data_IF_714989108946
#
_entry.id   IF_714989108946
#
_cell.length_a   1.000
_cell.length_b   1.000
_cell.length_c   1.000
_cell.angle_alpha   90.00
_cell.angle_beta   90.00
_cell.angle_gamma   90.00
#
_symmetry.space_group_name_H-M   'P 1'
#
loop_
_entity.id
_entity.type
_entity.pdbx_description
1 polymer ?
#
# COMPACT_ATOMS: atom_id res chain seq x y z
N UNK A 1 2.72 16.75 -50.32
CA UNK A 1 2.44 15.09 -50.05
C UNK A 1 2.86 14.29 -49.46
N UNK A 2 4.12 14.02 -49.13
CA UNK A 2 5.09 13.10 -48.29
C UNK A 2 5.62 13.68 -46.73
N UNK A 3 5.24 14.91 -46.59
CA UNK A 3 5.49 15.81 -45.44
C UNK A 3 4.17 15.35 -44.37
N UNK A 4 2.89 15.59 -45.35
CA UNK A 4 1.45 15.08 -43.98
C UNK A 4 1.29 13.85 -43.95
N UNK A 5 1.76 12.30 -44.75
CA UNK A 5 1.98 11.36 -44.42
C UNK A 5 2.55 11.11 -42.98
N UNK A 6 3.87 11.52 -43.07
CA UNK A 6 4.68 11.23 -41.65
C UNK A 6 4.25 12.40 -40.67
N UNK A 7 3.99 13.06 -40.59
CA UNK A 7 2.59 13.88 -39.38
C UNK A 7 1.99 13.21 -39.12
N UNK A 8 0.80 12.52 -40.26
CA UNK A 8 -0.26 11.54 -39.75
C UNK A 8 -0.07 10.47 -38.90
N UNK A 9 1.10 9.48 -39.47
CA UNK A 9 1.88 8.29 -38.72
C UNK A 9 2.42 8.46 -37.29
N UNK A 10 3.29 9.99 -37.34
CA UNK A 10 4.13 10.29 -35.84
C UNK A 10 2.12 10.34 -34.75
N UNK A 11 1.04 10.63 -35.22
CA UNK A 11 -0.22 11.25 -34.47
C UNK A 11 -0.83 9.73 -33.95
N UNK A 12 -0.74 8.59 -34.70
CA UNK A 12 -1.38 7.58 -34.46
C UNK A 12 -0.49 6.56 -32.93
N UNK A 13 0.59 6.81 -33.08
CA UNK A 13 1.73 5.98 -32.49
C UNK A 13 1.66 6.82 -31.29
N UNK A 14 1.10 7.92 -30.90
CA UNK A 14 1.00 8.35 -29.27
C UNK A 14 -0.48 8.22 -28.39
N UNK A 15 -1.15 7.38 -29.36
CA UNK A 15 -2.71 7.03 -29.03
C UNK A 15 -2.62 5.73 -28.34
N UNK A 16 -1.44 4.84 -29.08
CA UNK A 16 -1.86 3.46 -28.33
C UNK A 16 -0.61 3.14 -27.23
N UNK A 17 0.04 3.87 -27.11
CA UNK A 17 0.85 3.71 -25.31
C UNK A 17 -0.37 3.77 -24.46
N UNK A 18 -1.18 5.05 -23.97
CA UNK A 18 -2.36 5.00 -23.26
C UNK A 18 -3.12 3.89 -23.40
N UNK A 19 -3.55 3.74 -24.12
CA UNK A 19 -4.43 2.05 -23.96
C UNK A 19 -3.70 1.13 -23.14
N UNK A 20 -2.60 0.90 -23.28
CA UNK A 20 -2.12 -0.81 -23.10
C UNK A 20 -2.18 -0.25 -21.79
N UNK A 21 -1.64 0.49 -21.28
CA UNK A 21 -1.23 1.11 -19.65
C UNK A 21 -2.75 1.00 -19.04
N UNK A 22 -3.65 1.64 -19.64
CA UNK A 22 -5.20 1.39 -18.99
C UNK A 22 -5.54 -0.24 -18.97
N UNK A 23 -5.18 -0.72 -19.81
CA UNK A 23 -5.34 -2.07 -19.97
C UNK A 23 -4.76 -3.11 -18.62
N UNK A 24 -3.56 -2.91 -18.40
CA UNK A 24 -2.81 -3.33 -17.38
C UNK A 24 -3.29 -3.14 -15.97
N UNK A 25 -4.08 -1.73 -15.71
CA UNK A 25 -4.25 -1.20 -14.52
C UNK A 25 -5.71 -1.54 -14.27
N UNK A 26 -6.62 -2.07 -15.27
CA UNK A 26 -8.25 -2.30 -15.32
C UNK A 26 -7.78 -3.92 -15.20
N UNK A 27 -6.95 -4.69 -15.67
CA UNK A 27 -6.53 -6.28 -15.41
C UNK A 27 -6.38 -6.60 -13.88
N UNK A 28 -5.05 -5.64 -13.25
CA UNK A 28 -5.18 -5.58 -11.89
C UNK A 28 -6.35 -5.38 -11.30
N UNK A 29 -7.04 -4.44 -11.44
CA UNK A 29 -8.47 -3.74 -10.68
C UNK A 29 -9.29 -5.19 -10.73
N UNK A 30 -9.49 -5.67 -11.61
CA UNK A 30 -10.48 -6.78 -11.84
C UNK A 30 -9.40 -8.35 -11.17
N UNK A 31 -8.59 -8.22 -11.20
CA UNK A 31 -7.81 -9.18 -10.37
C UNK A 31 -8.30 -9.11 -8.89
N UNK A 32 -7.87 -8.09 -8.37
CA UNK A 32 -8.09 -8.00 -6.54
C UNK A 32 -9.06 -7.75 -6.37
N UNK A 33 -10.16 -7.19 -6.82
CA UNK A 33 -11.58 -6.71 -6.41
C UNK A 33 -11.82 -8.23 -6.33
N UNK A 34 -12.60 -7.94 -4.80
CA UNK A 34 -13.48 -9.16 -4.08
C UNK A 34 -12.07 -10.17 -3.41
N UNK A 35 -11.19 -10.31 -3.69
CA UNK A 35 -9.96 -10.83 -2.72
C UNK A 35 -10.04 -10.71 -1.55
N UNK A 36 -9.86 -11.78 -1.08
CA UNK A 36 -9.48 -12.08 0.53
C UNK A 36 -7.95 -11.95 0.63
N UNK A 37 -8.08 -11.16 2.23
CA UNK A 37 -7.26 -10.48 2.49
C UNK A 37 -6.46 -11.62 4.05
N UNK A 38 -4.95 -12.38 3.98
CA UNK A 38 -4.96 -12.89 4.99
C UNK A 38 -4.04 -12.46 5.98
N UNK A 39 -3.80 -12.31 7.20
CA UNK A 39 -3.08 -11.50 7.78
C UNK A 39 -2.25 -12.65 8.49
N UNK A 40 -0.89 -12.69 8.56
CA UNK A 40 0.04 -13.09 9.83
C UNK A 40 -0.42 -13.21 11.12
N UNK A 41 -0.45 -14.31 11.53
CA UNK A 41 -0.66 -14.75 12.85
C UNK A 41 -0.13 -13.86 13.84
N UNK A 42 1.33 -13.72 14.07
CA UNK A 42 1.64 -12.64 14.42
C UNK A 42 2.09 -11.50 13.97
N UNK A 43 1.83 -10.82 13.35
CA UNK A 43 1.64 -9.41 13.24
C UNK A 43 1.80 -8.54 14.44
N UNK A 44 2.85 -8.29 14.82
CA UNK A 44 3.09 -6.93 15.86
C UNK A 44 2.83 -5.94 15.66
N UNK A 45 2.05 -5.11 16.25
CA UNK A 45 1.94 -3.67 15.84
C UNK A 45 2.82 -2.77 16.65
N UNK A 46 3.37 -1.83 16.67
CA UNK A 46 4.03 -0.85 17.12
C UNK A 46 4.16 0.22 16.94
N UNK A 47 4.41 1.66 17.89
CA UNK A 47 4.17 2.76 17.62
C UNK A 47 5.88 3.50 17.38
N UNK A 48 6.54 3.72 16.17
CA UNK A 48 7.65 4.04 15.76
C UNK A 48 8.67 2.95 15.79
N UNK A 49 7.91 1.85 15.34
CA UNK A 49 8.63 0.74 15.73
C UNK A 49 9.69 0.35 16.58
N UNK A 50 8.84 0.72 18.02
CA UNK A 50 9.14 0.58 19.16
C UNK A 50 9.12 0.12 20.38
N UNK A 51 7.69 0.78 20.80
CA UNK A 51 6.75 0.86 21.67
C UNK A 51 5.21 -0.45 21.27
N UNK A 52 5.50 -1.86 21.59
CA UNK A 52 4.27 -2.85 21.33
C UNK A 52 3.08 -2.65 21.66
N UNK A 53 2.12 -2.37 20.61
CA UNK A 53 0.72 -2.29 21.33
C UNK A 53 -0.13 -3.38 20.46
N UNK A 54 -1.27 -3.27 21.79
CA UNK A 54 -2.36 -4.53 21.16
C UNK A 54 -3.06 -3.38 19.97
N UNK A 55 -2.96 -4.05 19.22
CA UNK A 55 -3.58 -3.54 18.01
C UNK A 55 -5.11 -4.54 16.77
N UNK A 56 -5.57 -5.24 17.99
CA UNK A 56 -6.71 -5.36 17.33
C UNK A 56 -7.80 -4.96 16.42
N UNK A 57 -7.68 -6.33 15.69
CA UNK A 57 -8.14 -6.25 14.02
C UNK A 57 -9.83 -5.98 14.57
N UNK A 58 -10.50 -4.64 15.35
CA UNK A 58 -11.89 -4.14 16.19
C UNK A 58 -12.67 -3.64 14.35
N UNK A 59 -12.40 -2.62 13.77
CA UNK A 59 -12.95 -2.38 12.60
C UNK A 59 -13.26 -3.19 11.58
N UNK A 60 -14.58 -2.59 11.39
CA UNK A 60 -15.17 -3.82 10.17
C UNK A 60 -14.90 -3.42 9.01
N UNK A 61 -13.93 -2.41 8.40
CA UNK A 61 -13.32 -2.23 7.18
C UNK A 61 -12.00 -2.16 7.51
N UNK A 62 -11.35 -2.26 6.63
CA UNK A 62 -9.20 -1.87 6.94
C UNK A 62 -8.84 -1.62 5.64
N UNK A 63 -7.56 -0.58 6.01
CA UNK A 63 -7.41 0.09 4.49
C UNK A 63 -5.99 -0.90 5.10
N UNK A 64 -5.05 -1.57 4.03
CA UNK A 64 -4.12 -2.21 4.45
C UNK A 64 -2.88 -1.55 3.73
N UNK A 65 -2.17 -0.76 3.83
CA UNK A 65 -1.02 0.02 3.56
C UNK A 65 0.12 -1.06 3.25
N UNK A 66 0.81 -2.06 2.59
CA UNK A 66 1.91 -2.63 2.04
C UNK A 66 3.43 -1.69 1.51
N UNK A 67 4.21 -1.80 1.82
CA UNK A 67 5.35 -1.18 1.27
C UNK A 67 6.37 -1.86 1.88
N UNK A 68 6.87 -2.56 0.49
CA UNK A 68 8.24 -3.54 -0.01
C UNK A 68 9.62 -2.89 0.58
N UNK A 69 10.58 -3.68 0.51
CA UNK A 69 12.02 -3.01 0.53
C UNK A 69 12.60 -2.56 -0.63
N UNK A 70 11.95 -2.32 -1.80
CA UNK A 70 12.51 -2.18 -3.07
C UNK A 70 12.76 -0.35 -3.22
N UNK A 71 13.83 -0.06 -3.72
CA UNK A 71 13.25 1.54 -3.99
C UNK A 71 13.84 2.31 -3.34
N UNK A 72 13.09 3.22 -2.95
CA UNK A 72 13.54 4.69 -2.14
C UNK A 72 12.28 4.23 -0.89
N UNK A 73 12.51 4.17 0.28
CA UNK A 73 12.08 4.19 1.47
C UNK A 73 11.05 5.40 1.68
N UNK A 74 11.57 6.27 1.83
CA UNK A 74 11.23 7.65 2.15
C UNK A 74 10.09 7.92 1.37
N UNK A 75 10.23 8.01 -0.05
CA UNK A 75 9.50 8.23 -1.25
C UNK A 75 8.12 7.26 -1.13
N UNK A 76 8.32 5.69 -1.11
CA UNK A 76 7.31 5.19 -1.13
C UNK A 76 6.08 5.32 0.47
N UNK A 77 6.64 5.69 1.46
CA UNK A 77 6.18 5.48 2.71
C UNK A 77 4.96 6.39 3.37
N UNK A 78 5.36 7.61 1.99
CA UNK A 78 4.26 8.81 2.12
C UNK A 78 3.90 9.61 3.87
N UNK A 79 4.43 9.27 4.53
CA UNK A 79 4.15 9.45 5.81
C UNK A 79 3.22 10.48 6.42
N UNK A 80 3.57 12.17 6.10
CA UNK A 80 2.87 12.95 5.76
C UNK A 80 1.37 13.02 5.28
N UNK A 81 1.08 12.63 4.05
CA UNK A 81 0.34 12.50 3.37
C UNK A 81 -0.82 11.32 3.96
N UNK A 82 -0.55 10.11 4.43
CA UNK A 82 -0.87 9.23 5.50
C UNK A 82 -1.47 9.35 6.56
N UNK A 83 -0.88 11.15 7.24
CA UNK A 83 -1.21 11.29 8.57
C UNK A 83 -2.39 12.11 8.15
N UNK A 84 -2.37 13.09 7.55
CA UNK A 84 -3.87 13.86 6.93
C UNK A 84 -4.91 12.58 5.79
N UNK A 85 -4.67 11.70 5.63
CA UNK A 85 -6.16 10.74 5.44
C UNK A 85 -6.67 10.21 6.32
N UNK A 86 -5.38 9.77 8.05
CA UNK A 86 -6.05 9.17 8.60
C UNK A 86 -6.74 9.93 8.94
N UNK A 87 -6.35 11.18 9.52
CA UNK A 87 -6.77 12.28 10.50
C UNK A 87 -8.13 12.85 9.47
N UNK A 88 -8.21 12.89 8.38
CA UNK A 88 -9.81 12.74 7.65
C UNK A 88 -10.56 12.36 7.79
N UNK A 89 -10.34 10.60 7.57
CA UNK A 89 -11.33 9.56 7.92
C UNK A 89 -11.50 9.56 9.19
N UNK A 90 -10.72 9.70 10.21
CA UNK A 90 -11.59 9.64 11.43
C UNK A 90 -12.56 10.73 11.77
N UNK A 91 -12.14 11.74 11.24
CA UNK A 91 -13.71 12.74 11.51
C UNK A 91 -14.82 12.45 10.69
N UNK A 92 -14.49 11.88 9.43
CA UNK A 92 -15.62 11.58 8.36
C UNK A 92 -16.62 10.16 8.89
N UNK A 93 -15.88 9.34 9.52
CA UNK A 93 -16.07 7.70 9.71
C UNK A 93 -15.40 7.33 10.80
N UNK A 94 -16.14 8.08 11.86
CA UNK A 94 -14.87 7.63 13.60
C UNK A 94 -15.57 6.25 13.86
N UNK A 95 -14.62 5.35 14.20
CA UNK A 95 -14.43 3.91 14.68
C UNK A 95 -14.75 2.87 13.27
N UNK A 96 -14.89 3.31 12.05
CA UNK A 96 -15.46 2.12 11.56
C UNK A 96 -14.49 1.96 10.09
N UNK A 97 -13.46 2.74 10.11
CA UNK A 97 -12.12 1.76 9.36
C UNK A 97 -11.08 1.85 10.24
N UNK A 98 -9.90 1.15 10.13
CA UNK A 98 -8.68 1.12 10.77
C UNK A 98 -8.07 0.99 9.58
N UNK A 99 -6.66 1.94 9.74
CA UNK A 99 -5.21 1.45 9.26
C UNK A 99 -4.20 0.63 9.27
N UNK A 100 -4.13 -0.28 8.70
CA UNK A 100 -2.77 -1.49 8.87
C UNK A 100 -1.65 -1.06 7.96
N UNK A 101 -0.83 -0.82 9.04
CA UNK A 101 0.80 -0.25 7.94
C UNK A 101 1.73 -1.59 8.23
N UNK A 102 1.84 -2.12 6.70
CA UNK A 102 2.81 -3.51 6.94
C UNK A 102 4.25 -3.21 6.20
N UNK A 103 4.94 -2.66 6.72
CA UNK A 103 6.45 -2.08 5.99
C UNK A 103 7.92 -3.40 6.19
N UNK A 104 7.71 -3.60 4.82
CA UNK A 104 8.82 -4.70 5.01
C UNK A 104 10.43 -3.85 4.45
N UNK A 105 11.59 -3.49 5.96
CA UNK A 105 12.56 -2.83 5.53
C UNK A 105 13.51 -3.25 5.15
N UNK A 106 14.94 -2.90 4.39
CA UNK A 106 15.89 -3.46 4.35
C UNK A 106 16.61 -3.86 5.62
N UNK A 107 16.75 -2.19 6.54
CA UNK A 107 17.27 -2.06 7.28
C UNK A 107 16.32 -1.48 8.51
N UNK A 108 16.05 -2.28 9.63
CA UNK A 108 14.67 -2.16 10.61
C UNK A 108 14.59 -0.41 11.26
N UNK A 109 16.37 -0.13 11.48
CA UNK A 109 17.00 1.59 11.77
C UNK A 109 16.25 2.82 10.74
N UNK A 110 15.91 2.20 9.75
CA UNK A 110 15.79 3.40 9.19
C UNK A 110 14.18 3.33 8.44
N UNK A 111 13.25 2.71 8.95
CA UNK A 111 12.37 2.69 9.09
C UNK A 111 11.99 3.90 10.24
N UNK A 112 12.72 3.09 11.56
CA UNK A 112 12.56 3.60 12.81
C UNK A 112 12.64 5.48 12.94
N UNK A 113 13.50 5.47 12.22
CA UNK A 113 14.37 6.71 12.13
C UNK A 113 13.00 7.81 11.04
N UNK A 114 12.54 7.21 9.96
CA UNK A 114 12.12 8.15 9.18
C UNK A 114 10.32 8.26 10.26
N UNK A 115 9.72 7.32 10.83
CA UNK A 115 9.18 7.42 11.90
C UNK A 115 9.09 8.28 12.41
N UNK A 116 10.24 8.53 13.21
CA UNK A 116 10.18 9.56 14.41
C UNK A 116 10.57 10.82 13.73
N UNK A 117 11.46 11.18 12.49
CA UNK A 117 11.44 11.94 11.80
C UNK A 117 9.96 12.89 11.01
N UNK A 118 9.03 11.86 11.28
CA UNK A 118 7.32 12.64 10.58
C UNK A 118 7.14 12.50 11.42
N UNK A 119 7.22 11.81 12.95
CA UNK A 119 6.22 12.45 13.99
C UNK A 119 5.08 11.27 13.60
N UNK A 120 5.46 9.93 13.16
CA UNK A 120 4.39 9.28 12.85
C UNK A 120 4.00 7.75 13.92
N UNK A 121 3.00 8.86 14.39
CA UNK A 121 2.23 7.92 15.81
C UNK A 121 1.37 7.19 15.33
N UNK A 122 1.11 6.05 14.46
CA UNK A 122 0.32 5.41 14.31
C UNK A 122 0.76 3.88 14.02
N UNK A 123 0.40 3.09 15.00
CA UNK A 123 0.30 1.34 15.02
C UNK A 123 1.28 1.30 13.39
N UNK A 124 2.37 0.44 13.27
CA UNK A 124 3.03 -0.12 12.18
C UNK A 124 3.38 -1.40 12.64
N UNK A 125 3.26 -2.44 11.44
CA UNK A 125 4.12 -3.82 11.71
C UNK A 125 5.60 -3.58 10.55
N UNK A 126 6.20 -3.82 11.17
CA UNK A 126 7.67 -3.95 10.71
C UNK A 126 7.88 -5.44 10.57
N UNK A 127 7.25 -6.05 9.35
CA UNK A 127 7.03 -7.38 8.72
C UNK A 127 8.61 -7.50 7.68
N UNK A 128 9.61 -7.92 8.99
CA UNK A 128 10.94 -7.94 8.09
C UNK A 128 10.86 -9.61 7.24
N UNK A 129 10.32 -10.50 7.20
CA UNK A 129 10.20 -11.57 6.60
C UNK A 129 8.90 -11.72 5.17
N UNK A 130 8.82 -10.51 5.37
CA UNK A 130 7.61 -9.89 4.14
C UNK A 130 6.59 -11.10 4.39
N UNK A 131 6.01 -11.16 5.24
CA UNK A 131 4.81 -12.58 5.57
C UNK A 131 3.53 -12.46 5.02
N UNK A 132 3.33 -10.80 5.27
CA UNK A 132 1.93 -10.76 4.45
C UNK A 132 2.07 -10.76 2.75
N UNK A 133 3.11 -10.50 2.37
CA UNK A 133 3.27 -10.64 0.66
C UNK A 133 3.44 -11.83 0.35
N UNK A 134 4.12 -12.68 1.34
CA UNK A 134 4.20 -14.26 0.82
C UNK A 134 2.76 -14.93 0.93
N UNK A 135 1.94 -14.94 1.81
CA UNK A 135 0.46 -15.31 1.83
C UNK A 135 -0.08 -14.52 0.63
N UNK A 136 -0.11 -13.62 0.73
CA UNK A 136 -0.97 -13.21 -0.28
C UNK A 136 -0.49 -12.42 -1.85
N UNK A 137 0.60 -12.57 -1.95
CA UNK A 137 1.10 -12.41 -3.25
C UNK A 137 0.88 -11.22 -3.78
N UNK A 138 1.35 -9.82 -3.20
CA UNK A 138 0.93 -8.44 -3.73
C UNK A 138 1.39 -8.41 -4.87
N UNK A 139 0.76 -7.19 -5.94
CA UNK A 139 1.07 -7.35 -7.00
C UNK A 139 2.23 -6.31 -7.11
N UNK A 140 2.83 -6.50 -7.84
CA UNK A 140 4.86 -6.21 -8.21
C UNK A 140 4.85 -4.83 -8.28
N UNK A 141 4.05 -4.15 -8.94
CA UNK A 141 3.17 -2.59 -8.53
C UNK A 141 3.39 -2.33 -7.61
N UNK A 142 3.95 -1.00 -6.94
CA UNK A 142 3.84 -0.45 -5.66
C UNK A 142 2.88 0.39 -5.76
N UNK A 143 2.21 1.17 -6.73
CA UNK A 143 1.36 1.97 -6.78
C UNK A 143 0.05 1.13 -6.63
N UNK A 144 0.14 -0.38 -6.48
CA UNK A 144 -1.04 -0.99 -5.88
C UNK A 144 -1.08 -2.25 -4.60
N UNK A 145 -0.33 -1.50 -3.77
CA UNK A 145 -0.51 -2.12 -2.13
C UNK A 145 -0.82 -1.17 -1.47
N UNK A 146 -2.14 -0.47 -1.83
CA UNK A 146 -2.93 -0.25 -0.79
C UNK A 146 -4.54 -0.64 -1.31
N UNK A 147 -4.94 -1.69 -0.14
CA UNK A 147 -6.09 -2.23 -0.43
C UNK A 147 -7.50 -1.99 0.88
N UNK A 148 -8.22 -1.97 0.22
CA UNK A 148 -9.49 -1.58 1.26
C UNK A 148 -10.02 -3.50 1.11
N UNK A 149 -9.70 -3.61 2.56
CA UNK A 149 -10.76 -4.92 2.72
C UNK A 149 -11.81 -5.23 4.10
N UNK A 150 -12.62 -6.31 3.88
CA UNK A 150 -13.94 -5.99 5.01
C UNK A 150 -12.82 -7.47 5.83
N UNK A 151 -13.15 -7.69 6.80
CA UNK A 151 -12.95 -8.27 7.94
C UNK A 151 -11.83 -9.65 7.60
N UNK A 152 -10.48 -9.49 8.36
CA UNK A 152 -9.64 -9.57 7.89
C UNK A 152 -9.56 -11.56 8.05
N UNK A 153 -8.70 -12.45 7.13
CA UNK A 153 -8.69 -13.89 7.93
C UNK A 153 -7.56 -14.29 8.33
N UNK A 154 -7.17 -14.81 9.29
CA UNK A 154 -6.21 -15.22 10.00
C UNK A 154 -5.24 -16.03 9.13
N UNK A 155 -4.43 -16.18 8.82
CA UNK A 155 -3.31 -17.64 8.15
C UNK A 155 -3.21 -18.41 9.56
N UNK A 156 -3.39 -19.72 9.15
CA UNK A 156 -3.15 -20.59 10.27
C UNK A 156 -1.33 -20.87 9.77
#
# INVERSE_FOLDING_TARGET
>A
MKYCVIVLFGILGLFSCKDKQREVVMSMFREWEGKELYFPSHSVFTIQGRDTVDYYLQAKKKIVVYVDSTGCTSCKLQLPEWKKIIQTMDSLCPSELQFLFYFTPKEKQDIQRLLLENRFDFPICIDKWDSINIINKFPKNANFHTFLCKLPKLAY
#
